data_IF_944565193985
#
_entry.id   IF_944565193985
#
_cell.length_a   1.000
_cell.length_b   1.000
_cell.length_c   1.000
_cell.angle_alpha   90.00
_cell.angle_beta   90.00
_cell.angle_gamma   90.00
#
_symmetry.space_group_name_H-M   'P 1'
#
loop_
_entity.id
_entity.type
_entity.pdbx_description
1 polymer ?
#
# COMPACT_ATOMS: atom_id res chain seq x y z
N UNK A 1 -9.95 21.96 7.24
CA UNK A 1 -11.18 20.71 7.42
C UNK A 1 -10.87 19.31 6.35
N UNK A 2 -10.62 18.41 6.97
CA UNK A 2 -10.14 17.20 6.70
C UNK A 2 -11.31 16.46 5.52
N UNK A 3 -11.14 16.63 4.52
CA UNK A 3 -11.98 15.65 3.65
C UNK A 3 -11.84 14.70 3.70
N UNK A 4 -13.14 13.85 4.28
CA UNK A 4 -13.14 11.94 4.13
C UNK A 4 -12.51 11.91 2.78
N UNK A 5 -11.71 10.47 2.60
CA UNK A 5 -11.37 10.11 2.05
C UNK A 5 -12.64 9.75 0.96
N UNK A 6 -12.49 9.27 -0.68
CA UNK A 6 -13.52 9.12 -1.12
C UNK A 6 -13.87 7.45 -0.89
N UNK A 7 -15.08 7.55 -1.15
CA UNK A 7 -16.03 5.96 -0.34
C UNK A 7 -15.34 4.77 -1.33
N UNK A 8 -14.36 5.03 -2.39
CA UNK A 8 -13.84 4.19 -3.53
C UNK A 8 -12.53 3.71 -2.83
N UNK A 9 -12.11 4.53 -2.26
CA UNK A 9 -10.13 3.91 -1.82
C UNK A 9 -10.87 3.03 -0.63
N UNK A 10 -11.48 3.30 0.18
CA UNK A 10 -11.56 2.39 1.28
C UNK A 10 -12.74 0.73 0.52
N UNK A 11 -13.69 0.76 -0.01
CA UNK A 11 -13.91 0.05 -0.68
C UNK A 11 -12.87 -1.28 -1.53
N UNK A 12 -12.07 -0.51 -2.33
CA UNK A 12 -10.85 -0.97 -2.95
C UNK A 12 -10.15 -1.41 -2.82
N UNK A 13 -9.85 -1.04 -1.26
CA UNK A 13 -8.62 -1.83 -0.11
C UNK A 13 -8.98 -3.50 -0.10
N UNK A 14 -11.00 -3.15 0.68
CA UNK A 14 -11.68 -4.21 1.37
C UNK A 14 -11.31 -5.44 0.22
N UNK A 15 -12.01 -5.00 -1.13
CA UNK A 15 -11.94 -5.98 -2.18
C UNK A 15 -10.40 -6.64 -2.46
N UNK A 16 -9.12 -5.26 -2.35
CA UNK A 16 -7.98 -6.04 -2.73
C UNK A 16 -7.78 -7.33 -1.77
N UNK A 17 -7.72 -6.55 -0.42
CA UNK A 17 -7.53 -7.75 0.38
C UNK A 17 -7.90 -8.92 0.50
N UNK A 18 -9.32 -9.07 0.37
CA UNK A 18 -10.11 -9.93 0.00
C UNK A 18 -9.97 -10.69 -1.08
N UNK A 19 -9.16 -10.38 -2.01
CA UNK A 19 -8.78 -11.04 -3.20
C UNK A 19 -7.26 -12.19 -2.63
N UNK A 20 -6.55 -11.44 -2.02
CA UNK A 20 -5.62 -11.67 -1.08
C UNK A 20 -5.14 -13.06 -1.02
N UNK A 21 -6.09 -13.31 -0.48
CA UNK A 21 -6.09 -14.67 0.27
C UNK A 21 -7.36 -15.66 -0.11
N UNK A 22 -7.02 -16.88 -0.28
CA UNK A 22 -7.38 -18.17 -1.44
C UNK A 22 -8.78 -18.64 -0.37
N UNK A 23 -9.20 -18.34 0.66
CA UNK A 23 -10.72 -18.52 1.23
C UNK A 23 -11.33 -17.76 1.98
N UNK A 24 -10.32 -16.08 1.88
CA UNK A 24 -11.69 -15.27 2.41
C UNK A 24 -12.03 -15.45 4.14
N UNK A 25 -11.39 -15.98 4.34
CA UNK A 25 -11.73 -16.38 5.63
C UNK A 25 -11.57 -15.16 6.88
N UNK A 26 -11.93 -15.62 8.16
CA UNK A 26 -12.02 -14.77 9.33
C UNK A 26 -11.11 -13.69 9.56
N UNK A 27 -9.83 -14.14 9.85
CA UNK A 27 -8.76 -13.74 9.65
C UNK A 27 -8.17 -12.87 8.18
N UNK A 28 -8.95 -12.89 7.14
CA UNK A 28 -8.44 -12.00 6.22
C UNK A 28 -9.70 -10.95 6.26
N UNK A 29 -10.79 -11.08 6.78
CA UNK A 29 -11.72 -9.98 6.67
C UNK A 29 -11.52 -8.94 7.88
N UNK A 30 -10.70 -9.74 9.45
CA UNK A 30 -10.22 -9.23 9.94
C UNK A 30 -9.73 -7.76 9.43
N UNK A 31 -8.13 -8.78 8.56
CA UNK A 31 -7.04 -7.51 8.54
C UNK A 31 -7.81 -6.29 7.36
N UNK A 32 -8.91 -6.87 6.65
CA UNK A 32 -9.50 -5.57 5.73
C UNK A 32 -10.19 -4.53 6.43
N UNK A 33 -10.97 -5.11 7.10
CA UNK A 33 -11.63 -3.72 8.10
C UNK A 33 -10.33 -3.49 9.01
N UNK A 34 -9.62 -3.98 9.42
CA UNK A 34 -8.26 -3.19 10.49
C UNK A 34 -7.61 -2.37 9.64
N UNK A 35 -7.32 -2.56 7.98
CA UNK A 35 -6.77 -1.71 7.43
C UNK A 35 -7.79 -0.22 6.67
N UNK A 36 -8.82 -0.69 5.92
CA UNK A 36 -9.64 0.01 5.97
C UNK A 36 -10.48 1.35 6.73
N UNK A 37 -10.62 0.91 8.19
CA UNK A 37 -10.60 1.43 9.41
C UNK A 37 -9.54 2.95 9.26
N UNK A 38 -8.27 2.41 9.46
CA UNK A 38 -6.75 3.07 9.32
C UNK A 38 -6.59 4.07 8.77
N UNK A 39 -6.91 3.50 7.02
CA UNK A 39 -7.17 4.27 6.16
C UNK A 39 -7.90 5.55 6.34
N UNK A 40 -9.34 5.34 6.60
CA UNK A 40 -10.26 6.34 6.93
C UNK A 40 -10.16 7.04 8.11
N UNK A 41 -9.51 6.78 9.28
CA UNK A 41 -9.43 6.81 10.65
C UNK A 41 -7.99 8.19 10.95
N UNK A 42 -7.05 8.29 10.25
CA UNK A 42 -5.62 8.58 10.42
C UNK A 42 -6.10 10.32 10.36
N UNK A 43 -6.62 10.75 9.81
CA UNK A 43 -7.31 12.30 9.56
C UNK A 43 -5.88 12.72 8.36
N UNK A 44 -5.37 11.68 7.69
CA UNK A 44 -4.13 12.02 6.78
C UNK A 44 -5.29 11.91 5.68
N UNK A 45 -4.75 13.15 4.90
CA UNK A 45 -4.83 13.16 3.13
C UNK A 45 -4.48 12.09 2.33
N UNK A 46 -5.30 11.21 1.06
CA UNK A 46 -5.29 10.24 0.61
C UNK A 46 -3.59 9.61 -0.02
N UNK A 47 -3.27 10.68 -0.15
CA UNK A 47 -2.09 10.63 -1.13
C UNK A 47 -1.00 10.55 -0.25
N UNK A 48 -0.88 11.33 0.95
CA UNK A 48 -0.11 11.38 2.42
C UNK A 48 -0.20 9.42 3.03
N UNK A 49 -1.35 9.13 3.07
CA UNK A 49 -2.20 7.70 3.59
C UNK A 49 -1.10 6.77 2.88
N UNK A 50 -1.53 7.02 1.36
CA UNK A 50 -1.16 5.68 0.67
C UNK A 50 0.49 5.26 0.48
N UNK A 51 1.17 7.07 0.53
CA UNK A 51 2.78 6.77 0.52
C UNK A 51 3.38 6.41 1.61
N UNK A 52 2.52 6.87 2.92
CA UNK A 52 3.06 6.56 4.24
C UNK A 52 2.62 4.70 4.73
N UNK A 53 1.75 4.40 3.92
CA UNK A 53 1.52 2.65 3.81
C UNK A 53 2.55 2.33 3.26
N UNK A 54 3.06 2.67 1.54
CA UNK A 54 4.36 1.99 0.84
C UNK A 54 5.85 1.61 1.29
N UNK A 55 5.59 3.56 2.42
CA UNK A 55 7.12 3.58 2.96
C UNK A 55 7.04 2.68 4.43
N UNK A 56 5.88 1.98 4.97
CA UNK A 56 5.92 0.94 5.89
C UNK A 56 6.09 -0.87 5.57
N UNK A 57 5.83 -0.85 4.11
CA UNK A 57 5.80 -1.96 3.35
C UNK A 57 7.46 -2.41 3.01
N UNK A 58 7.93 -1.02 2.73
CA UNK A 58 9.71 -0.96 2.44
C UNK A 58 10.13 -1.29 3.86
N UNK A 59 9.87 -0.61 4.91
CA UNK A 59 10.59 -0.69 6.01
C UNK A 59 10.31 -2.18 6.79
N UNK A 60 9.14 -2.86 6.36
CA UNK A 60 9.13 -3.70 7.11
C UNK A 60 9.39 -5.15 5.99
N UNK A 61 9.80 -4.96 5.39
CA UNK A 61 10.26 -6.07 3.96
C UNK A 61 9.02 -6.74 3.59
N UNK A 62 8.00 -6.17 3.04
CA UNK A 62 6.56 -6.95 3.13
C UNK A 62 6.72 -8.15 2.08
N UNK A 63 5.85 -9.11 1.62
CA UNK A 63 5.85 -9.85 0.91
C UNK A 63 5.35 -8.91 -0.79
N UNK A 64 5.75 -9.49 -1.57
CA UNK A 64 5.35 -8.91 -3.15
C UNK A 64 3.78 -8.89 -3.07
N UNK A 65 2.88 -9.64 -2.69
CA UNK A 65 1.33 -9.34 -3.00
C UNK A 65 1.37 -8.23 -2.09
N UNK A 66 2.17 -7.65 -0.98
CA UNK A 66 1.58 -6.47 -0.01
C UNK A 66 1.46 -5.37 -0.66
N UNK A 67 2.79 -5.23 -1.92
CA UNK A 67 3.09 -4.02 -2.78
C UNK A 67 1.69 -4.39 -4.23
N UNK A 68 1.46 -5.49 -4.36
CA UNK A 68 0.30 -5.20 -5.57
C UNK A 68 -1.16 -4.52 -5.28
N UNK A 69 -1.27 -4.45 -4.15
CA UNK A 69 -2.55 -3.69 -3.38
C UNK A 69 -2.53 -2.37 -3.24
N UNK A 70 -1.86 -1.65 -2.70
CA UNK A 70 -0.95 -0.42 -2.25
C UNK A 70 -0.27 0.32 -3.57
N UNK A 71 0.13 -0.65 -4.65
CA UNK A 71 0.72 0.26 -5.78
C UNK A 71 -0.92 0.44 -6.87
N UNK A 72 -1.59 -0.38 -6.51
CA UNK A 72 -3.39 -0.18 -7.33
C UNK A 72 -3.80 1.32 -6.60
N UNK A 73 -3.68 0.62 -5.57
CA UNK A 73 -4.48 1.90 -4.50
C UNK A 73 -3.64 3.28 -4.79
N UNK A 74 -2.64 3.00 -5.24
CA UNK A 74 -1.82 4.49 -5.36
C UNK A 74 -2.11 5.12 -7.04
N UNK A 75 -2.44 4.20 -7.72
CA UNK A 75 -2.38 4.24 -9.43
C UNK A 75 -3.88 4.81 -9.29
N UNK A 76 -4.95 4.01 -8.48
CA UNK A 76 -6.57 4.81 -8.78
C UNK A 76 -6.76 5.74 -8.25
N UNK A 77 -6.00 6.47 -7.27
CA UNK A 77 -5.58 7.82 -6.35
C UNK A 77 -4.42 8.39 -6.99
N UNK A 78 -4.29 8.35 -8.12
CA UNK A 78 -3.33 9.59 -9.03
C UNK A 78 -2.10 9.09 -8.91
N UNK A 79 -1.23 8.64 -8.27
CA UNK A 79 0.32 8.95 -7.63
C UNK A 79 0.92 8.47 -8.44
N UNK A 80 1.13 9.49 -9.42
CA UNK A 80 2.56 9.11 -10.32
C UNK A 80 3.69 8.28 -10.02
N UNK A 81 4.23 7.04 -10.08
CA UNK A 81 5.31 6.10 -10.47
C UNK A 81 6.38 7.33 -10.30
N UNK A 82 6.87 8.19 -10.52
CA UNK A 82 7.84 8.86 -9.92
C UNK A 82 7.98 9.22 -8.77
N UNK A 83 7.06 9.49 -8.01
CA UNK A 83 6.69 9.57 -6.74
C UNK A 83 6.95 8.87 -6.11
N UNK A 84 7.00 7.58 -6.11
CA UNK A 84 6.85 6.47 -5.59
C UNK A 84 8.68 5.99 -5.34
N UNK A 85 9.33 6.23 -6.64
CA UNK A 85 10.27 6.37 -6.89
C UNK A 85 11.20 7.67 -6.05
N UNK A 86 10.82 8.68 -5.75
CA UNK A 86 11.09 9.64 -4.92
C UNK A 86 10.89 8.92 -3.29
N UNK A 87 9.75 8.61 -2.71
CA UNK A 87 10.05 8.16 -1.52
C UNK A 87 10.67 6.87 -1.89
N UNK A 88 10.88 5.94 -2.27
CA UNK A 88 12.06 5.39 -2.13
C UNK A 88 13.45 5.68 -1.94
N UNK A 89 13.98 7.11 -2.90
CA UNK A 89 15.43 7.42 -2.69
C UNK A 89 15.63 7.93 -1.12
N UNK A 90 13.97 8.94 -0.58
CA UNK A 90 13.92 9.62 0.64
C UNK A 90 14.40 8.36 1.93
N UNK A 91 13.82 7.03 1.40
CA UNK A 91 13.73 6.21 2.30
C UNK A 91 15.14 5.06 2.37
N UNK A 92 16.24 5.38 1.79
CA UNK A 92 17.51 4.79 1.38
C UNK A 92 18.49 4.87 1.69
N UNK A 93 18.70 6.28 2.62
CA UNK A 93 19.33 6.39 4.07
C UNK A 93 18.67 6.19 5.35
N UNK A 94 17.02 5.68 5.34
CA UNK A 94 16.88 5.36 6.62
C UNK A 94 16.69 3.75 6.98
N UNK A 95 16.20 3.08 5.53
CA UNK A 95 16.37 2.11 6.15
C UNK A 95 17.19 0.92 5.65
N UNK A 96 18.71 1.95 4.75
CA UNK A 96 19.07 1.15 4.38
C UNK A 96 19.05 0.38 2.42
N UNK A 97 20.02 0.50 1.89
CA UNK A 97 20.26 0.06 0.28
C UNK A 97 19.48 -1.13 0.25
N UNK A 98 19.95 -2.56 1.27
CA UNK A 98 19.39 -3.63 0.90
C UNK A 98 18.15 -4.05 0.91
N UNK A 99 17.32 -2.84 1.35
CA UNK A 99 16.11 -2.65 2.09
C UNK A 99 15.28 -2.21 0.51
N UNK A 100 15.97 -1.27 0.32
CA UNK A 100 15.07 -0.68 -1.15
C UNK A 100 15.20 -1.76 -2.25
N UNK A 101 16.58 -2.25 -2.75
CA UNK A 101 16.75 -3.30 -3.75
C UNK A 101 15.48 -4.15 -3.45
N UNK A 102 15.41 -4.80 -2.33
CA UNK A 102 14.41 -6.01 -2.10
C UNK A 102 12.92 -5.49 -2.26
N UNK A 103 12.29 -4.30 -1.82
CA UNK A 103 11.23 -3.62 -1.99
C UNK A 103 10.99 -3.17 -3.81
N UNK A 104 12.19 -2.76 -4.20
CA UNK A 104 12.09 -2.63 -5.89
C UNK A 104 11.84 -4.17 -6.29
N UNK A 105 12.47 -5.12 -6.12
CA UNK A 105 12.53 -6.69 -6.85
C UNK A 105 10.96 -7.12 -6.59
N UNK A 106 10.38 -6.88 -5.80
CA UNK A 106 9.06 -7.38 -4.88
C UNK A 106 8.23 -6.60 -5.52
N UNK A 107 7.99 -5.38 -5.67
CA UNK A 107 6.85 -4.27 -6.18
C UNK A 107 7.25 -4.71 -8.00
N UNK A 108 8.35 -5.27 -8.63
CA UNK A 108 8.10 -5.36 -9.87
C UNK A 108 7.48 -6.97 -9.82
N UNK A 109 7.94 -8.06 -8.74
CA UNK A 109 7.67 -8.90 -9.34
C UNK A 109 5.60 -8.99 -8.84
N UNK A 110 5.62 -7.94 -8.16
CA UNK A 110 3.77 -8.17 -8.19
C UNK A 110 3.19 -7.34 -9.25
N UNK A 111 3.54 -6.68 -9.58
CA UNK A 111 3.31 -5.85 -11.18
C UNK A 111 3.59 -7.07 -12.24
N UNK A 112 4.34 -7.81 -12.51
CA UNK A 112 4.40 -9.07 -13.11
C UNK A 112 3.31 -10.40 -12.99
N UNK A 113 2.93 -10.10 -12.02
CA UNK A 113 1.31 -11.03 -11.18
C UNK A 113 0.15 -11.23 -11.99
N UNK A 114 0.23 -10.12 -12.62
CA UNK A 114 -1.74 -9.48 -13.48
C UNK A 114 -1.18 -9.57 -14.66
#
# INVERSE_FOLDING_TARGET
MAQGLPTTAKADLEDLLQAMTDDGGPVSEALARLNATALTGSGLDERTALLTRLAALVALDASPASYLVHLRLAEDAGIDPATIRAVLVELAPLVGTARIISAADKAVRAASSI
#
